data_IF_136946808437
#
_entry.id   IF_136946808437
#
_cell.length_a   1.000
_cell.length_b   1.000
_cell.length_c   1.000
_cell.angle_alpha   90.00
_cell.angle_beta   90.00
_cell.angle_gamma   90.00
#
_symmetry.space_group_name_H-M   'P 1'
#
loop_
_entity.id
_entity.type
_entity.pdbx_description
1 polymer ?
#
# COMPACT_ATOMS: atom_id res chain seq x y z
N UNK A 1 51.95 -30.09 -40.75
CA UNK A 1 50.31 -29.62 -40.67
C UNK A 1 49.34 -30.16 -39.22
N UNK A 2 49.10 -29.27 -38.56
CA UNK A 2 48.70 -28.69 -37.23
C UNK A 2 47.22 -28.37 -37.01
N UNK A 3 46.05 -29.02 -37.21
CA UNK A 3 44.85 -28.25 -37.23
C UNK A 3 44.75 -27.89 -35.48
N UNK A 4 44.53 -26.52 -35.68
CA UNK A 4 43.76 -25.78 -34.35
C UNK A 4 42.30 -25.30 -34.21
N UNK A 5 41.38 -27.02 -33.55
CA UNK A 5 40.42 -26.35 -33.29
C UNK A 5 39.98 -25.66 -32.31
N UNK A 6 38.86 -24.55 -33.37
CA UNK A 6 38.56 -23.05 -32.36
C UNK A 6 37.21 -23.21 -31.77
N UNK A 7 37.04 -24.13 -30.14
CA UNK A 7 35.92 -24.03 -29.93
C UNK A 7 35.47 -22.71 -29.55
N UNK A 8 33.42 -22.83 -29.86
CA UNK A 8 33.11 -21.28 -29.80
C UNK A 8 32.25 -21.67 -28.06
N UNK A 9 32.48 -21.12 -27.38
CA UNK A 9 32.01 -21.09 -26.09
C UNK A 9 30.55 -20.26 -26.45
N UNK A 10 29.52 -20.51 -26.43
CA UNK A 10 28.25 -19.98 -26.36
C UNK A 10 27.63 -19.17 -25.10
N UNK A 11 28.11 -18.23 -24.24
CA UNK A 11 27.58 -17.46 -23.06
C UNK A 11 25.93 -17.87 -23.32
N UNK A 12 25.47 -19.15 -22.74
CA UNK A 12 23.83 -18.57 -22.58
C UNK A 12 23.67 -17.52 -21.35
N UNK A 13 23.24 -16.49 -21.71
CA UNK A 13 22.70 -15.46 -20.44
C UNK A 13 21.12 -15.96 -19.92
N UNK A 14 21.33 -16.59 -18.85
CA UNK A 14 20.17 -16.76 -17.90
C UNK A 14 19.49 -15.21 -17.50
N UNK A 15 18.25 -14.71 -18.63
CA UNK A 15 17.74 -13.58 -17.60
C UNK A 15 16.57 -14.25 -16.51
N UNK A 16 16.99 -14.02 -15.41
CA UNK A 16 16.27 -14.40 -14.16
C UNK A 16 14.96 -12.94 -14.57
N UNK A 17 13.75 -13.53 -15.02
CA UNK A 17 12.69 -12.98 -14.97
C UNK A 17 12.50 -12.36 -13.26
N UNK A 18 12.76 -11.42 -12.89
CA UNK A 18 12.08 -11.24 -11.17
C UNK A 18 10.83 -11.28 -11.31
N UNK A 19 10.24 -12.11 -10.97
CA UNK A 19 8.87 -12.47 -10.30
C UNK A 19 8.20 -11.16 -9.62
N UNK A 20 8.06 -10.33 -9.85
CA UNK A 20 7.13 -9.47 -8.52
C UNK A 20 5.87 -10.34 -7.95
N UNK A 21 6.67 -10.68 -6.45
CA UNK A 21 5.54 -11.65 -5.40
C UNK A 21 4.58 -10.70 -5.26
N UNK A 22 4.04 -11.01 -5.35
CA UNK A 22 1.95 -10.56 -5.47
C UNK A 22 2.15 -9.96 -4.06
N UNK A 23 1.41 -9.28 -3.34
CA UNK A 23 0.82 -8.60 -1.94
C UNK A 23 0.42 -10.09 -1.60
N UNK A 24 0.79 -10.48 -0.47
CA UNK A 24 0.54 -12.05 0.35
C UNK A 24 -0.46 -11.49 1.11
N UNK A 25 -1.62 -11.32 0.59
CA UNK A 25 -2.65 -11.61 1.91
C UNK A 25 -2.97 -13.25 1.84
N UNK A 26 -3.25 -13.32 3.16
CA UNK A 26 -3.05 -15.10 3.77
C UNK A 26 -4.61 -15.35 3.37
N UNK A 27 -5.42 -15.19 3.67
CA UNK A 27 -6.83 -15.40 3.40
C UNK A 27 -7.17 -16.20 2.13
N UNK A 28 -7.39 -17.38 1.78
CA UNK A 28 -8.04 -18.38 0.92
C UNK A 28 -8.96 -17.61 -0.31
N UNK A 29 -10.06 -16.99 0.22
CA UNK A 29 -11.08 -16.38 -0.17
C UNK A 29 -10.87 -15.19 -0.88
N UNK A 30 -10.93 -14.78 -2.60
CA UNK A 30 -10.83 -13.31 -2.68
C UNK A 30 -12.13 -12.47 -2.90
N UNK A 31 -12.33 -11.41 -2.06
CA UNK A 31 -13.36 -10.85 -2.18
C UNK A 31 -13.03 -9.42 -3.47
N UNK A 32 -11.72 -9.18 -3.34
CA UNK A 32 -11.88 -8.50 -4.27
C UNK A 32 -9.95 -8.09 -4.94
N UNK A 33 -9.51 -7.56 -6.13
CA UNK A 33 -8.12 -7.81 -6.56
C UNK A 33 -8.15 -6.71 -7.85
N UNK A 34 -7.21 -5.99 -7.57
CA UNK A 34 -6.96 -4.97 -9.12
C UNK A 34 -5.44 -4.99 -9.05
N UNK A 35 -4.78 -5.12 -9.77
CA UNK A 35 -3.34 -5.21 -10.28
C UNK A 35 -3.51 -4.18 -11.27
N UNK A 36 -4.17 -3.28 -11.50
CA UNK A 36 -4.20 -2.27 -12.03
C UNK A 36 -3.68 -1.71 -13.49
N UNK A 37 -4.01 -2.80 -14.19
CA UNK A 37 -3.96 -3.05 -15.25
C UNK A 37 -4.44 -2.15 -16.27
N UNK A 38 -5.66 -1.68 -15.59
CA UNK A 38 -6.73 -0.53 -16.10
C UNK A 38 -7.44 -0.46 -14.53
N UNK A 39 -7.75 1.03 -15.01
CA UNK A 39 -8.08 2.01 -13.70
C UNK A 39 -9.33 1.33 -13.82
N UNK A 40 -10.06 0.80 -12.17
CA UNK A 40 -11.89 0.13 -12.45
C UNK A 40 -12.35 1.63 -11.86
N UNK A 41 -13.73 1.80 -12.57
CA UNK A 41 -14.46 2.42 -12.12
C UNK A 41 -14.35 2.99 -10.21
N UNK A 42 -14.63 1.41 -9.49
CA UNK A 42 -14.64 1.88 -8.41
C UNK A 42 -13.71 2.24 -7.51
N UNK A 43 -12.81 2.89 -8.27
CA UNK A 43 -11.76 3.83 -7.86
C UNK A 43 -11.72 5.18 -8.20
N UNK A 44 -12.65 5.66 -8.88
CA UNK A 44 -13.21 7.08 -9.32
C UNK A 44 -12.43 7.12 -10.58
N UNK A 45 -12.01 8.59 -11.03
CA UNK A 45 -11.71 9.01 -12.01
C UNK A 45 -10.51 9.58 -11.79
N UNK A 46 -9.33 9.57 -13.10
CA UNK A 46 -7.86 9.73 -12.83
C UNK A 46 -7.99 11.74 -12.50
N UNK A 47 -6.99 12.14 -11.93
CA UNK A 47 -7.52 13.38 -11.24
C UNK A 47 -5.47 13.77 -10.86
N UNK A 48 -5.69 14.91 -11.13
CA UNK A 48 -4.48 15.38 -10.57
C UNK A 48 -2.78 15.00 -9.76
N UNK A 49 -3.96 14.32 -8.24
CA UNK A 49 -3.72 13.55 -7.09
C UNK A 49 -3.18 12.06 -7.90
N UNK A 50 -4.10 11.33 -8.80
CA UNK A 50 -4.25 10.31 -8.91
C UNK A 50 -4.42 9.67 -10.01
N UNK A 51 -3.60 8.42 -10.89
CA UNK A 51 -3.75 8.16 -12.02
C UNK A 51 -3.08 6.99 -12.68
N UNK A 52 -3.53 6.42 -13.55
CA UNK A 52 -2.48 4.85 -13.86
C UNK A 52 -1.24 5.49 -14.49
N UNK A 53 -0.09 4.80 -14.30
CA UNK A 53 1.02 4.45 -14.94
C UNK A 53 1.79 3.52 -15.01
N UNK A 54 2.50 3.03 -16.05
CA UNK A 54 3.13 1.56 -16.04
C UNK A 54 2.58 0.65 -15.27
N UNK A 55 1.14 0.66 -15.60
CA UNK A 55 0.54 -0.89 -14.77
C UNK A 55 0.50 -0.71 -13.15
N UNK A 56 0.65 0.39 -12.71
CA UNK A 56 0.57 0.57 -11.14
C UNK A 56 -0.31 2.29 -11.06
N UNK A 57 -1.43 2.24 -9.71
CA UNK A 57 -1.78 2.98 -9.35
C UNK A 57 -0.63 4.18 -8.64
N UNK A 58 -0.40 5.52 -9.64
CA UNK A 58 0.39 6.64 -9.36
C UNK A 58 -0.53 7.35 -8.46
N UNK A 59 0.23 7.85 -6.93
CA UNK A 59 -0.58 8.48 -5.93
C UNK A 59 0.70 10.00 -5.49
N UNK A 60 -0.50 11.29 -6.26
CA UNK A 60 0.62 12.03 -5.86
C UNK A 60 0.40 13.27 -5.38
N UNK A 61 -0.17 13.36 -3.97
CA UNK A 61 -1.12 14.47 -3.49
C UNK A 61 0.04 16.11 -3.68
N UNK A 62 -0.80 16.98 -3.71
CA UNK A 62 0.15 18.23 -3.82
C UNK A 62 1.08 18.54 -2.61
N UNK A 63 1.92 19.41 -2.48
CA UNK A 63 2.64 20.10 -0.93
C UNK A 63 1.59 20.29 0.08
N UNK A 64 1.49 19.68 1.16
CA UNK A 64 1.16 19.99 2.70
C UNK A 64 -0.85 19.33 2.16
N UNK A 65 -0.58 18.28 1.46
CA UNK A 65 -2.10 17.56 1.24
C UNK A 65 -2.36 16.34 1.62
N UNK A 66 -3.12 16.01 1.96
CA UNK A 66 -3.63 14.43 2.24
C UNK A 66 -4.49 13.78 1.32
N UNK A 67 -4.29 12.95 0.46
CA UNK A 67 -5.09 12.40 -0.21
C UNK A 67 -5.66 10.69 0.98
N UNK A 68 -6.94 10.39 -0.07
CA UNK A 68 -7.39 9.02 0.38
C UNK A 68 -8.45 8.68 -0.52
N UNK A 69 -8.17 7.45 -1.37
CA UNK A 69 -9.37 7.04 -2.17
C UNK A 69 -9.57 5.50 -1.71
N UNK A 70 -10.79 5.88 -0.91
CA UNK A 70 -12.08 4.37 -0.79
C UNK A 70 -11.97 3.73 -1.87
N UNK A 71 -11.91 2.32 -2.27
CA UNK A 71 -12.53 1.36 -3.31
C UNK A 71 -13.95 0.78 -2.89
N UNK A 72 -14.72 1.35 -3.88
CA UNK A 72 -16.11 1.57 -3.65
C UNK A 72 -17.32 0.33 -4.17
N UNK A 73 -16.22 -0.84 -4.82
CA UNK A 73 -16.65 -2.21 -5.08
C UNK A 73 -17.94 -2.78 -4.42
N UNK A 74 -16.71 -2.98 -3.14
CA UNK A 74 -17.93 -3.48 -1.60
C UNK A 74 -17.84 -3.24 -0.58
N UNK A 75 -18.86 -3.14 0.24
CA UNK A 75 -18.91 -3.33 1.99
C UNK A 75 -18.30 -4.11 2.71
N UNK A 76 -17.06 -4.46 3.39
CA UNK A 76 -16.71 -5.81 3.87
C UNK A 76 -17.02 -6.28 5.48
N UNK A 77 -17.36 -6.94 6.18
CA UNK A 77 -17.25 -7.04 7.49
C UNK A 77 -15.76 -7.20 8.17
N UNK A 78 -15.24 -8.29 7.53
CA UNK A 78 -13.66 -8.19 8.44
C UNK A 78 -13.19 -8.65 6.72
N UNK A 79 -11.55 -8.22 7.30
CA UNK A 79 -10.78 -8.37 5.89
C UNK A 79 -9.10 -8.69 6.01
N UNK A 80 -8.68 -9.26 4.62
CA UNK A 80 -7.21 -9.50 4.98
C UNK A 80 -7.15 -8.75 3.87
N UNK A 81 -6.44 -7.24 4.10
CA UNK A 81 -6.26 -6.37 2.83
C UNK A 81 -4.81 -5.96 2.97
N UNK A 82 -4.34 -6.37 1.85
CA UNK A 82 -2.73 -6.02 1.36
C UNK A 82 -2.61 -5.37 0.13
N UNK A 83 -1.68 -4.96 -0.08
CA UNK A 83 -1.03 -4.16 -1.18
C UNK A 83 0.47 -3.82 -1.36
N UNK A 84 1.28 -3.45 -2.55
CA UNK A 84 2.55 -3.29 -2.72
C UNK A 84 2.62 -1.86 -2.88
N UNK A 85 2.85 -1.05 -2.05
CA UNK A 85 3.64 0.18 -2.19
C UNK A 85 5.09 0.41 -2.40
N UNK A 86 5.45 1.27 -3.56
CA UNK A 86 6.60 2.33 -3.61
C UNK A 86 6.99 3.54 -3.60
N UNK A 87 7.71 3.85 -2.50
CA UNK A 87 7.97 5.13 -2.79
C UNK A 87 8.67 5.38 -3.78
N UNK A 88 8.02 5.95 -4.66
CA UNK A 88 8.68 6.64 -5.93
C UNK A 88 9.71 7.74 -5.80
N UNK A 89 9.26 8.92 -5.18
CA UNK A 89 9.68 10.24 -4.87
C UNK A 89 9.32 10.65 -3.17
N UNK A 90 10.07 10.65 -2.42
CA UNK A 90 10.21 10.95 -0.67
C UNK A 90 10.49 11.94 -0.66
N UNK A 91 10.10 13.36 -0.75
CA UNK A 91 10.70 15.09 -0.81
C UNK A 91 11.19 14.43 0.91
N UNK A 92 10.60 14.46 1.69
CA UNK A 92 11.34 14.65 3.15
C UNK A 92 10.73 12.98 3.74
N UNK A 93 11.15 12.29 3.84
CA UNK A 93 11.37 10.64 4.34
C UNK A 93 10.54 10.40 5.82
N UNK A 94 10.87 11.86 5.93
CA UNK A 94 9.97 11.69 7.74
C UNK A 94 8.70 11.81 7.90
N UNK A 95 8.12 12.96 6.78
CA UNK A 95 6.80 13.66 6.80
C UNK A 95 5.91 12.82 5.74
N UNK A 96 6.41 12.91 4.20
CA UNK A 96 5.90 11.45 3.18
C UNK A 96 5.60 10.42 3.58
N UNK A 97 4.53 9.87 3.66
CA UNK A 97 3.81 8.43 4.04
C UNK A 97 2.62 8.36 3.20
N UNK A 98 2.61 7.00 2.81
CA UNK A 98 1.37 6.71 2.28
C UNK A 98 1.41 5.25 2.89
N UNK A 99 -0.29 4.56 2.41
CA UNK A 99 -0.54 3.05 2.91
C UNK A 99 -2.29 2.98 3.32
N UNK A 100 -2.73 2.16 3.71
CA UNK A 100 -4.34 1.75 3.41
C UNK A 100 -4.59 2.15 4.71
N UNK A 101 -6.46 2.85 3.61
CA UNK A 101 -7.34 2.84 4.23
C UNK A 101 -8.24 1.63 4.68
N UNK A 102 -8.65 1.89 5.81
CA UNK A 102 -9.78 0.27 6.27
C UNK A 102 -10.49 1.14 7.48
N UNK A 103 -12.08 0.54 7.52
CA UNK A 103 -12.77 0.90 8.46
C UNK A 103 -13.37 1.80 7.99
N UNK A 104 -13.64 2.52 6.77
CA UNK A 104 -13.71 3.38 5.72
C UNK A 104 -15.52 3.73 6.00
N UNK A 105 -15.74 4.59 6.50
CA UNK A 105 -17.03 5.15 6.17
C UNK A 105 -17.53 6.28 5.73
N UNK A 106 -16.89 7.42 5.48
CA UNK A 106 -17.40 8.44 5.10
C UNK A 106 -15.36 9.25 5.41
N UNK A 107 -15.35 10.31 4.36
CA UNK A 107 -14.04 11.29 4.37
C UNK A 107 -14.23 12.04 5.96
N UNK A 108 -14.82 11.68 6.73
CA UNK A 108 -14.66 11.99 8.24
C UNK A 108 -14.25 10.95 9.35
N UNK A 109 -14.75 9.40 8.60
CA UNK A 109 -14.78 8.52 9.83
C UNK A 109 -13.59 7.85 9.07
N UNK A 110 -12.97 7.07 9.71
CA UNK A 110 -11.99 5.78 9.04
C UNK A 110 -10.66 5.69 9.66
N UNK A 111 -10.25 4.78 9.40
CA UNK A 111 -8.65 4.52 10.31
C UNK A 111 -7.37 4.28 8.97
N UNK A 112 -6.61 4.95 8.95
CA UNK A 112 -5.36 4.74 8.51
C UNK A 112 -3.75 4.06 8.80
N UNK A 113 -3.41 3.30 8.28
CA UNK A 113 -2.39 2.53 8.47
C UNK A 113 -1.54 3.52 7.55
N UNK A 114 -0.08 3.60 7.59
CA UNK A 114 0.77 4.72 7.21
C UNK A 114 2.46 3.96 7.46
N UNK A 115 2.73 4.27 6.11
CA UNK A 115 4.25 4.03 6.19
C UNK A 115 5.02 5.17 5.50
N UNK A 116 5.98 5.87 6.56
CA UNK A 116 6.88 7.03 5.94
C UNK A 116 8.35 6.34 4.90
N UNK A 117 8.74 6.59 4.28
CA UNK A 117 10.11 6.14 3.52
C UNK A 117 11.58 6.39 4.31
N UNK A 118 11.40 6.58 5.86
CA UNK A 118 12.27 6.39 6.90
C UNK A 118 12.04 5.16 7.44
N UNK A 119 11.31 4.11 7.38
CA UNK A 119 10.96 2.71 7.63
C UNK A 119 9.84 2.94 8.78
N UNK A 120 9.57 3.69 9.39
CA UNK A 120 8.67 3.74 10.54
C UNK A 120 7.03 4.30 9.92
N UNK A 121 6.33 3.06 11.09
CA UNK A 121 4.75 3.23 10.68
C UNK A 121 3.73 3.36 11.97
N UNK A 122 2.87 4.40 11.43
CA UNK A 122 1.99 4.47 12.39
C UNK A 122 0.78 4.49 11.56
N UNK A 123 -0.55 4.23 12.70
CA UNK A 123 -1.82 4.10 12.68
C UNK A 123 -2.30 5.22 13.49
N UNK A 124 -3.38 5.65 12.55
CA UNK A 124 -4.21 7.31 13.05
C UNK A 124 -5.73 6.93 12.51
N UNK A 125 -6.40 7.46 13.58
CA UNK A 125 -7.87 7.51 12.97
C UNK A 125 -8.33 8.30 12.84
N UNK A 126 -9.09 8.91 11.42
CA UNK A 126 -10.14 10.17 11.26
C UNK A 126 -11.33 9.83 11.89
N UNK A 127 -11.59 10.77 12.92
CA UNK A 127 -13.02 10.60 13.57
C UNK A 127 -13.89 11.81 13.99
N UNK A 128 -15.21 12.18 12.99
CA UNK A 128 -15.92 13.37 13.12
C UNK A 128 -14.68 14.57 12.57
N UNK A 129 -13.85 14.22 11.11
CA UNK A 129 -12.97 15.08 10.99
C UNK A 129 -11.35 15.38 11.42
N UNK A 130 -11.26 14.85 12.93
CA UNK A 130 -9.97 14.78 13.74
C UNK A 130 -9.05 13.87 13.67
N UNK A 131 -8.02 13.79 13.52
CA UNK A 131 -7.23 13.17 13.28
C UNK A 131 -6.67 13.01 14.60
N UNK A 132 -6.60 11.39 15.40
CA UNK A 132 -6.48 11.05 16.54
C UNK A 132 -5.14 9.81 16.09
N UNK A 133 -4.29 9.29 17.06
CA UNK A 133 -3.23 8.79 17.18
C UNK A 133 -3.71 7.47 17.26
N UNK A 134 -4.01 6.62 16.89
CA UNK A 134 -3.68 5.37 17.66
C UNK A 134 -2.31 4.39 18.22
N UNK A 135 -1.83 4.56 17.24
CA UNK A 135 -0.18 4.05 17.05
C UNK A 135 0.58 5.35 16.68
N UNK A 136 1.70 5.24 17.86
CA UNK A 136 2.74 6.31 17.72
C UNK A 136 3.56 6.35 16.65
N UNK A 137 4.06 6.89 15.92
CA UNK A 137 4.97 6.66 14.99
C UNK A 137 6.36 5.82 15.69
N UNK A 138 6.87 4.77 14.94
CA UNK A 138 7.98 3.75 15.56
C UNK A 138 8.16 3.22 14.71
N UNK A 139 9.15 2.33 14.64
CA UNK A 139 10.41 1.54 13.53
C UNK A 139 9.30 0.00 13.01
N UNK A 140 9.26 -0.03 11.98
CA UNK A 140 8.22 -0.98 11.23
C UNK A 140 9.78 -1.80 10.72
N UNK A 141 9.73 -2.82 11.66
CA UNK A 141 10.92 -4.31 11.23
C UNK A 141 10.56 -4.77 9.99
N UNK A 142 11.17 -4.96 9.27
CA UNK A 142 11.36 -5.46 7.97
C UNK A 142 11.06 -4.13 6.79
N UNK A 143 11.12 -3.41 6.91
CA UNK A 143 10.38 -2.21 6.32
C UNK A 143 11.80 -1.96 5.32
N UNK A 144 11.55 -1.92 3.76
CA UNK A 144 12.58 -1.16 3.20
C UNK A 144 12.59 0.50 2.95
N UNK A 145 13.40 1.05 3.30
CA UNK A 145 14.03 2.59 2.95
C UNK A 145 14.35 3.13 2.15
N UNK A 146 13.39 4.15 1.78
CA UNK A 146 14.22 5.53 1.29
C UNK A 146 13.06 5.29 -0.55
N UNK A 147 13.96 5.90 -1.35
CA UNK A 147 12.99 6.25 -2.91
C UNK A 147 13.79 4.70 -3.63
N UNK A 148 12.53 4.36 -4.47
CA UNK A 148 12.45 3.28 -4.81
C UNK A 148 12.17 1.63 -4.10
N UNK A 149 12.19 2.23 -2.69
CA UNK A 149 11.55 1.08 -1.68
C UNK A 149 10.27 0.55 -1.88
N UNK A 150 10.03 -0.84 -2.12
CA UNK A 150 8.61 -1.58 -2.35
C UNK A 150 8.37 -1.96 -0.94
N UNK A 151 7.52 -2.30 -0.52
CA UNK A 151 7.03 -2.74 0.94
C UNK A 151 5.50 -3.13 0.91
N UNK A 152 5.57 -4.60 1.07
CA UNK A 152 3.91 -5.07 1.15
C UNK A 152 3.36 -4.21 2.62
N UNK A 153 2.16 -3.58 2.34
CA UNK A 153 1.27 -3.64 3.62
C UNK A 153 -0.09 -4.25 4.06
N UNK A 154 -0.10 -4.74 4.80
CA UNK A 154 -0.81 -5.47 4.98
C UNK A 154 -1.80 -5.19 6.29
N UNK A 155 -3.21 -5.01 6.65
CA UNK A 155 -3.97 -5.21 7.37
C UNK A 155 -5.10 -6.36 7.37
N UNK A 156 -5.27 -6.42 8.68
CA UNK A 156 -6.42 -7.73 8.87
C UNK A 156 -7.40 -7.46 10.25
N UNK A 157 -8.67 -7.48 10.04
CA UNK A 157 -9.78 -6.96 10.56
C UNK A 157 -10.80 -8.34 10.73
N UNK A 158 -10.57 -8.22 12.24
CA UNK A 158 -11.71 -9.57 12.75
C UNK A 158 -12.43 -8.88 14.17
N UNK A 159 -13.70 -8.60 13.59
CA UNK A 159 -14.53 -7.73 14.59
C UNK A 159 -13.78 -6.50 15.24
N UNK A 160 -13.64 -5.94 16.26
CA UNK A 160 -13.32 -4.48 17.12
C UNK A 160 -11.19 -4.85 16.80
N UNK A 161 -11.01 -5.78 16.46
CA UNK A 161 -9.42 -6.19 16.36
C UNK A 161 -8.86 -5.77 15.05
N UNK A 162 -7.69 -4.89 15.11
CA UNK A 162 -6.94 -5.07 13.77
C UNK A 162 -5.21 -5.37 13.86
N UNK A 163 -5.06 -5.78 13.11
CA UNK A 163 -3.45 -5.96 13.36
C UNK A 163 -2.71 -5.61 11.82
N UNK A 164 -1.40 -5.18 12.07
CA UNK A 164 -1.01 -4.93 11.12
C UNK A 164 0.31 -5.15 10.73
N UNK A 165 1.00 -5.59 9.54
CA UNK A 165 2.09 -5.88 8.89
C UNK A 165 2.77 -5.18 7.53
N UNK A 166 4.20 -5.38 7.48
CA UNK A 166 5.17 -4.58 6.63
C UNK A 166 5.78 -5.55 6.45
N UNK A 167 5.96 -6.12 4.96
CA UNK A 167 6.78 -7.56 4.12
C UNK A 167 6.56 -8.73 5.25
N UNK A 168 5.34 -9.16 5.49
CA UNK A 168 5.14 -9.90 6.51
C UNK A 168 5.45 -10.18 8.19
N UNK A 169 6.06 -9.27 8.18
CA UNK A 169 6.14 -8.89 9.82
C UNK A 169 5.42 -7.86 10.65
N UNK A 170 4.74 -8.40 11.61
CA UNK A 170 4.13 -7.77 12.20
C UNK A 170 4.45 -6.69 13.17
N UNK A 171 4.05 -5.46 12.94
CA UNK A 171 3.41 -3.89 13.39
C UNK A 171 3.62 -4.15 14.54
N UNK A 172 2.23 -4.23 14.44
CA UNK A 172 1.51 -3.76 15.61
C UNK A 172 -0.41 -4.46 15.67
N UNK A 173 -0.56 -4.88 16.84
CA UNK A 173 -2.07 -4.72 17.10
C UNK A 173 -2.71 -3.92 17.58
N UNK A 174 -4.20 -3.68 17.04
CA UNK A 174 -4.91 -2.82 18.28
C UNK A 174 -6.55 -2.92 18.40
N UNK A 175 -7.07 -2.71 19.53
CA UNK A 175 -8.48 -2.38 19.33
C UNK A 175 -9.40 -1.20 19.38
N UNK A 176 -10.01 -1.69 18.03
CA UNK A 176 -10.66 0.06 17.55
C UNK A 176 -12.51 -0.35 17.06
N UNK A 177 -12.88 0.72 16.53
CA UNK A 177 -14.28 0.51 16.39
C UNK A 177 -14.86 0.84 15.34
N UNK A 178 -15.23 -0.59 14.60
CA UNK A 178 -15.45 -1.07 13.03
C UNK A 178 -16.72 -0.51 12.82
N UNK A 179 -16.95 -0.16 11.63
CA UNK A 179 -18.28 0.63 11.05
C UNK A 179 -19.81 -0.54 11.57
N UNK A 180 -20.40 -0.72 11.86
CA UNK A 180 -21.90 -1.26 12.32
C UNK A 180 -22.29 -1.95 10.93
N UNK A 181 -22.20 -1.40 9.31
CA UNK A 181 -22.54 -1.71 8.38
C UNK A 181 -21.67 -2.19 6.92
N UNK A 182 -21.04 -2.56 8.00
CA UNK A 182 -19.62 -2.84 6.90
C UNK A 182 -18.59 -1.67 7.03
N UNK A 183 -17.28 -1.78 6.02
CA UNK A 183 -16.09 -0.97 5.78
C UNK A 183 -16.12 -0.79 4.11
N UNK A 184 -15.70 0.41 3.63
CA UNK A 184 -14.92 0.29 2.63
C UNK A 184 -13.50 0.15 2.88
N UNK A 185 -12.59 -0.18 1.73
CA UNK A 185 -11.31 0.12 2.36
C UNK A 185 -10.42 0.56 1.07
N UNK A 186 -8.87 0.76 1.55
CA UNK A 186 -8.22 1.43 0.09
C UNK A 186 -7.08 1.84 0.47
N UNK A 187 -6.32 3.41 -0.23
CA UNK A 187 -5.39 3.97 0.07
C UNK A 187 -5.03 4.79 0.31
N UNK A 188 -4.43 5.51 0.61
CA UNK A 188 -3.58 6.84 1.97
C UNK A 188 -2.32 7.23 1.15
N UNK A 189 -2.16 8.51 0.61
CA UNK A 189 -0.76 9.32 1.05
C UNK A 189 -1.12 10.51 1.48
N UNK A 190 0.13 10.73 1.60
CA UNK A 190 0.48 12.14 2.23
C UNK A 190 1.70 13.15 1.69
N UNK A 191 1.79 13.97 1.66
CA UNK A 191 2.77 14.96 0.64
C UNK A 191 3.14 15.72 1.98
N UNK A 192 4.22 16.11 2.13
CA UNK A 192 4.76 16.91 3.11
C UNK A 192 4.89 19.13 2.61
N UNK A 193 4.85 19.55 3.55
CA UNK A 193 5.04 20.81 3.54
C UNK A 193 6.01 21.24 2.07
N UNK A 194 7.51 20.55 1.73
CA UNK A 194 8.59 20.59 1.84
C UNK A 194 8.35 20.72 -0.21
N UNK A 195 7.40 19.85 -0.57
CA UNK A 195 6.74 19.24 -2.13
C UNK A 195 6.49 18.21 -2.05
N UNK A 196 5.56 17.61 -3.18
CA UNK A 196 4.73 16.40 -3.41
C UNK A 196 5.38 15.59 -3.82
N UNK A 197 5.26 14.89 -2.65
CA UNK A 197 5.82 13.11 -2.81
C UNK A 197 4.63 12.26 -3.65
N UNK A 198 5.36 11.20 -4.41
CA UNK A 198 4.89 10.34 -5.38
C UNK A 198 5.47 9.22 -4.68
N UNK A 199 3.96 8.38 -4.73
CA UNK A 199 3.79 6.63 -4.25
C UNK A 199 3.11 6.00 -5.50
N UNK A 200 3.47 4.93 -5.82
CA UNK A 200 2.66 3.86 -6.32
C UNK A 200 2.03 2.75 -5.51
N UNK A 201 1.09 2.41 -6.04
CA UNK A 201 0.27 0.87 -5.70
C UNK A 201 0.14 -0.04 -6.48
N UNK A 202 0.23 -1.02 -6.15
CA UNK A 202 -0.22 -2.32 -7.18
C UNK A 202 -0.31 -4.01 -6.12
N UNK A 203 -0.90 -4.44 -7.04
CA UNK A 203 -1.35 -5.78 -6.08
C UNK A 203 -2.00 -5.37 -5.46
N UNK A 204 -3.58 -4.85 -5.18
CA UNK A 204 -4.57 -4.53 -4.34
C UNK A 204 -5.24 -6.10 -4.05
N UNK A 205 -5.03 -6.14 -3.15
CA UNK A 205 -6.02 -7.34 -2.94
C UNK A 205 -6.92 -8.02 -1.48
N UNK A 206 -7.89 -8.03 -1.47
CA UNK A 206 -8.96 -7.99 -0.16
C UNK A 206 -9.51 -9.38 -0.05
N UNK A 207 -8.97 -10.20 1.09
CA UNK A 207 -9.56 -11.65 0.83
C UNK A 207 -10.40 -11.11 2.38
N UNK A 208 -11.08 -12.85 2.45
CA UNK A 208 -11.55 -12.84 4.02
C UNK A 208 -10.76 -13.17 4.70
N UNK A 209 -10.42 -12.81 5.78
CA UNK A 209 -9.39 -13.50 7.14
C UNK A 209 -9.54 -14.60 7.55
#
# INVERSE_FOLDING_TARGET
MRLVSAGLAALFFFLAAASSAGAACTGATVLFQDNFDNLQPTWGEPNEAMKLDNGQLVVMPAADQYFWQPNTANLYDDVDLCVNMTTVTGVDPEEAKAGLVFWYVDVNNFYAFELAPNGKASVWRRQRGRWLTQVAWQEAKGANRGDGAINELRVTTVGSQAAFYVNGTEFKELTGSPPENGQQVGIFAVSPAKGAATFSFDNFKVTKP
#
